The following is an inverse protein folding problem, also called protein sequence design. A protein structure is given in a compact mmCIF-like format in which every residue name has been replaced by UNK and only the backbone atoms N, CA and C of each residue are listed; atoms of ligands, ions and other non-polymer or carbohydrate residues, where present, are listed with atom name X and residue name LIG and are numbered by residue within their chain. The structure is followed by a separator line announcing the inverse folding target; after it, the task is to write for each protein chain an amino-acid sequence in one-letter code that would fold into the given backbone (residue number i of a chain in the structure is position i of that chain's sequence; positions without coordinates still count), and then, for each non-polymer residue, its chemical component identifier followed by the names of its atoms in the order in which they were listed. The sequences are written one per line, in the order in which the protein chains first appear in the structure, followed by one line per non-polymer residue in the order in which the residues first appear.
data_IF_032161917864
#
_entry.id   IF_032161917864
#
_cell.length_a   1.000
_cell.length_b   1.000
_cell.length_c   1.000
_cell.angle_alpha   90.00
_cell.angle_beta   90.00
_cell.angle_gamma   90.00
#
_symmetry.space_group_name_H-M   'P 1'
#
loop_
_entity.id
_entity.type
_entity.pdbx_description
1 polymer ?
#
# COMPACT_ATOMS: atom_id res chain seq x y z
N UNK A 1 -3.28 -28.59 -13.11
CA UNK A 1 -2.79 -28.76 -12.11
C UNK A 1 -2.45 -27.15 -11.61
N UNK A 2 -2.62 -26.94 -10.66
CA UNK A 2 -2.96 -25.44 -9.38
C UNK A 2 -0.93 -25.30 -9.32
N UNK A 3 -0.49 -24.06 -9.54
CA UNK A 3 0.49 -23.55 -9.28
C UNK A 3 0.56 -23.16 -7.69
N UNK A 4 1.35 -23.93 -6.42
CA UNK A 4 0.65 -23.37 -5.69
C UNK A 4 1.33 -22.71 -4.82
N UNK A 5 2.34 -22.09 -5.36
CA UNK A 5 3.65 -20.66 -5.36
C UNK A 5 3.10 -19.28 -5.74
N UNK A 6 2.04 -19.13 -6.00
CA UNK A 6 1.45 -18.40 -6.98
C UNK A 6 1.91 -17.03 -6.69
N UNK A 7 1.39 -16.50 -4.82
CA UNK A 7 1.09 -15.80 -4.21
C UNK A 7 2.55 -15.41 -3.70
N UNK A 8 3.47 -16.06 -3.09
CA UNK A 8 5.08 -16.36 -2.67
C UNK A 8 5.96 -15.33 -4.15
N UNK A 9 5.63 -16.13 -4.95
CA UNK A 9 6.19 -15.43 -6.15
C UNK A 9 6.12 -14.27 -6.68
N UNK A 10 4.53 -13.78 -6.12
CA UNK A 10 4.04 -12.67 -6.66
C UNK A 10 4.38 -11.79 -5.75
N UNK A 11 4.56 -11.96 -4.65
CA UNK A 11 5.41 -11.14 -3.45
C UNK A 11 7.04 -11.25 -4.08
N UNK A 12 7.46 -11.79 -3.94
CA UNK A 12 8.92 -11.53 -4.53
C UNK A 12 9.03 -10.97 -5.91
N UNK A 13 8.32 -11.20 -6.95
CA UNK A 13 8.40 -10.05 -7.86
C UNK A 13 7.64 -8.77 -8.48
N UNK A 14 7.15 -8.78 -6.99
CA UNK A 14 6.70 -7.41 -6.80
C UNK A 14 8.07 -6.44 -6.23
N UNK A 15 8.40 -7.24 -5.05
CA UNK A 15 9.82 -6.74 -4.61
C UNK A 15 10.93 -6.43 -5.80
N UNK A 16 11.17 -7.25 -7.14
CA UNK A 16 12.14 -7.35 -7.61
C UNK A 16 11.35 -6.04 -8.74
N UNK A 17 10.55 -5.83 -8.68
CA UNK A 17 9.94 -4.91 -9.68
C UNK A 17 9.99 -3.41 -8.88
N UNK A 18 9.76 -3.20 -7.52
CA UNK A 18 10.42 -1.86 -7.08
C UNK A 18 11.81 -1.68 -7.13
N UNK A 19 12.55 -2.45 -6.90
CA UNK A 19 14.35 -2.13 -6.86
C UNK A 19 14.70 -1.89 -8.12
N UNK A 20 14.79 -3.41 -9.22
CA UNK A 20 15.05 -3.09 -9.71
C UNK A 20 14.11 -2.19 -11.51
N UNK A 21 12.88 -2.32 -11.92
CA UNK A 21 12.62 -1.07 -12.92
C UNK A 21 13.12 0.13 -13.33
N UNK A 22 13.68 0.39 -13.83
CA UNK A 22 14.07 2.01 -14.15
C UNK A 22 13.07 2.16 -15.46
N UNK A 23 12.50 2.19 -16.02
CA UNK A 23 11.43 1.94 -17.16
C UNK A 23 10.40 3.38 -16.90
N UNK A 24 9.83 3.84 -17.90
CA UNK A 24 9.39 5.52 -17.91
C UNK A 24 8.00 5.23 -17.39
N UNK A 25 7.63 3.57 -16.52
CA UNK A 25 5.82 3.67 -16.02
C UNK A 25 6.59 3.55 -14.52
N UNK A 26 7.20 3.79 -14.26
CA UNK A 26 7.60 3.78 -12.41
C UNK A 26 6.40 3.60 -11.50
N UNK A 27 6.02 4.63 -11.41
CA UNK A 27 5.03 5.22 -10.87
C UNK A 27 3.46 4.77 -10.81
N UNK A 28 3.78 4.16 -12.15
CA UNK A 28 2.05 3.22 -12.62
C UNK A 28 2.49 2.08 -12.36
N UNK A 29 3.22 1.62 -12.35
CA UNK A 29 3.97 -0.12 -11.63
C UNK A 29 4.08 0.24 -9.95
N UNK A 30 4.46 1.22 -9.61
CA UNK A 30 3.88 1.37 -8.05
C UNK A 30 2.42 1.13 -7.36
N UNK A 31 1.55 2.01 -8.15
CA UNK A 31 0.32 1.40 -7.87
C UNK A 31 -0.04 0.17 -7.93
N UNK A 32 0.19 -0.82 -9.40
CA UNK A 32 -0.46 -1.89 -9.81
C UNK A 32 0.45 -2.70 -8.68
N UNK A 33 1.44 -2.36 -7.65
CA UNK A 33 2.47 -3.58 -7.01
C UNK A 33 1.28 -2.97 -6.08
N UNK A 34 1.56 -2.06 -5.39
CA UNK A 34 0.57 -1.77 -4.03
C UNK A 34 -0.55 -2.40 -4.86
N UNK A 35 -1.50 -2.26 -5.22
CA UNK A 35 -3.02 -2.79 -5.51
C UNK A 35 -3.02 -4.37 -5.07
N UNK A 36 -2.19 -4.87 -5.86
CA UNK A 36 -1.57 -6.19 -5.79
C UNK A 36 -1.49 -6.69 -4.37
N UNK A 37 -0.75 -6.20 -3.54
CA UNK A 37 -0.33 -6.42 -2.11
C UNK A 37 -1.53 -6.40 -1.45
N UNK A 38 -2.19 -5.00 -1.29
CA UNK A 38 -3.50 -4.58 -0.72
C UNK A 38 -4.66 -5.73 -0.59
N UNK A 39 -4.38 -6.30 -1.92
CA UNK A 39 -5.63 -7.22 -2.61
C UNK A 39 -5.46 -8.69 -2.28
N UNK A 40 -4.43 -9.24 -1.85
CA UNK A 40 -4.09 -10.46 -1.48
C UNK A 40 -4.38 -10.60 -0.06
N UNK A 41 -4.63 -9.66 0.90
CA UNK A 41 -5.23 -9.89 2.51
C UNK A 41 -6.71 -10.13 2.68
N UNK A 42 -7.81 -10.17 1.65
CA UNK A 42 -8.58 -10.03 1.43
C UNK A 42 -8.96 -11.71 1.49
N UNK A 43 -7.62 -12.21 0.33
CA UNK A 43 -7.85 -13.72 0.50
C UNK A 43 -6.90 -14.82 1.06
N UNK A 44 -6.90 -14.29 2.32
CA UNK A 44 -5.31 -15.38 3.47
C UNK A 44 -5.27 -14.52 4.78
N UNK A 45 -6.10 -14.78 5.63
CA UNK A 45 -5.57 -14.43 6.71
C UNK A 45 -4.75 -13.84 7.03
N UNK A 46 -4.99 -12.40 6.85
CA UNK A 46 -3.68 -11.86 6.62
C UNK A 46 -3.39 -10.65 8.71
N UNK A 47 -5.10 -10.58 8.54
CA UNK A 47 -5.06 -10.34 9.92
C UNK A 47 -4.61 -11.04 11.25
N UNK A 48 -5.09 -12.48 10.96
CA UNK A 48 -4.19 -13.57 11.65
C UNK A 48 -2.56 -13.51 11.84
N UNK A 49 -1.87 -13.12 10.53
CA UNK A 49 -0.10 -12.96 10.18
C UNK A 49 -0.03 -11.52 10.98
N UNK A 50 -0.41 -10.20 10.55
CA UNK A 50 -0.92 -9.60 11.80
C UNK A 50 -1.07 -9.41 13.39
N UNK A 51 -1.65 -10.28 13.57
CA UNK A 51 -1.49 -10.33 15.13
C UNK A 51 -0.39 -11.32 14.92
N UNK A 52 -0.16 -12.59 14.64
CA UNK A 52 1.13 -13.81 14.91
C UNK A 52 2.50 -12.91 14.80
N UNK A 53 2.75 -11.81 14.08
CA UNK A 53 3.71 -10.78 14.13
C UNK A 53 3.64 -9.37 14.77
N UNK A 54 2.43 -9.67 15.42
CA UNK A 54 2.58 -8.14 16.02
C UNK A 54 2.87 -6.79 15.63
N UNK A 55 2.43 -7.08 13.87
CA UNK A 55 2.38 -6.06 13.17
C UNK A 55 1.61 -4.66 13.44
N UNK A 56 1.79 -3.45 13.63
CA UNK A 56 0.79 -2.67 14.09
C UNK A 56 1.11 -1.16 13.00
N UNK A 57 0.03 -0.14 12.84
CA UNK A 57 0.12 0.98 12.15
C UNK A 57 1.55 2.09 12.17
N UNK A 58 2.02 1.83 13.62
CA UNK A 58 3.36 2.36 13.46
C UNK A 58 4.27 1.71 13.07
N UNK A 59 4.66 0.28 12.67
CA UNK A 59 5.78 -0.10 12.00
C UNK A 59 5.71 0.81 10.52
N UNK A 60 4.65 0.53 9.96
CA UNK A 60 4.90 1.56 8.63
C UNK A 60 5.51 2.75 8.36
N UNK A 61 5.58 3.11 10.26
CA UNK A 61 6.04 4.75 10.00
C UNK A 61 5.69 5.99 9.42
N UNK A 62 4.01 5.83 9.68
CA UNK A 62 3.59 6.81 8.98
C UNK A 62 3.58 8.27 9.71
N UNK A 63 3.92 8.97 9.41
CA UNK A 63 3.67 10.58 9.99
C UNK A 63 2.30 10.86 9.81
N UNK A 64 2.06 12.13 10.50
CA UNK A 64 0.80 12.90 10.56
C UNK A 64 0.55 13.85 9.18
N UNK A 65 1.86 14.20 9.19
CA UNK A 65 1.92 14.80 7.89
C UNK A 65 1.43 13.86 6.44
N UNK A 66 1.76 12.59 6.23
CA UNK A 66 1.88 11.94 5.29
C UNK A 66 -0.39 11.63 5.55
N UNK A 67 -0.26 11.12 6.59
CA UNK A 67 -1.73 10.76 6.99
C UNK A 67 -2.87 11.88 7.07
N UNK A 68 -3.11 12.69 6.38
CA UNK A 68 -3.75 13.51 6.86
C UNK A 68 -4.89 13.79 7.41
N UNK A 69 -5.62 12.66 7.27
CA UNK A 69 -7.40 12.44 8.06
C UNK A 69 -7.70 10.86 7.79
N UNK A 70 -8.38 10.74 8.76
CA UNK A 70 -8.80 9.22 8.70
C UNK A 70 -10.53 9.10 8.75
N UNK A 71 -10.64 10.57 8.13
CA UNK A 71 -12.16 10.60 8.06
C UNK A 71 -13.26 9.92 8.88
N UNK A 72 -14.40 9.37 8.98
CA UNK A 72 -14.93 8.93 10.06
C UNK A 72 -14.84 8.05 10.65
N UNK A 73 -13.75 7.71 10.65
CA UNK A 73 -13.03 6.45 11.52
C UNK A 73 -12.94 6.93 12.51
N UNK A 74 -13.28 5.91 13.84
CA UNK A 74 -13.11 6.06 15.08
C UNK A 74 -11.74 5.29 15.32
N UNK A 75 -11.03 6.63 16.40
CA UNK A 75 -9.53 5.83 16.62
C UNK A 75 -9.32 5.04 17.19
N UNK A 76 -10.01 4.03 17.96
CA UNK A 76 -10.05 2.92 18.43
C UNK A 76 -10.14 1.43 16.90
N UNK A 77 -10.29 2.13 15.43
CA UNK A 77 -10.29 1.49 14.15
C UNK A 77 -9.52 1.69 13.68
N UNK A 78 -8.80 2.23 13.97
CA UNK A 78 -7.24 2.67 12.93
C UNK A 78 -6.43 1.60 13.39
N UNK A 79 -6.54 0.85 12.53
CA UNK A 79 -5.45 -0.24 12.21
C UNK A 79 -4.77 -0.44 11.04
N UNK A 80 -3.58 -1.03 11.10
CA UNK A 80 -3.50 -2.00 9.55
C UNK A 80 -4.14 -1.98 8.29
N UNK A 81 -4.78 -3.13 8.88
CA UNK A 81 -5.94 -3.47 8.19
C UNK A 81 -6.87 -2.21 7.93
N UNK A 82 -7.28 -1.46 8.74
CA UNK A 82 -8.34 -0.64 8.15
C UNK A 82 -7.50 0.92 7.25
N UNK A 83 -6.12 0.94 7.38
CA UNK A 83 -5.40 1.80 6.69
C UNK A 83 -5.24 1.07 4.88
N UNK A 84 -4.95 -0.09 5.39
CA UNK A 84 -4.93 -1.28 4.09
C UNK A 84 -6.23 -0.95 2.95
N UNK A 85 -6.97 -1.30 3.74
CA UNK A 85 -8.83 -1.25 3.39
C UNK A 85 -9.03 0.21 2.75
N UNK A 86 -8.46 1.29 3.31
CA UNK A 86 -8.93 3.06 2.68
C UNK A 86 -7.65 3.00 1.23
N UNK A 87 -6.64 2.44 1.70
CA UNK A 87 -5.57 2.46 0.19
C UNK A 87 -6.25 1.68 -0.83
N UNK A 88 -6.80 0.53 -0.64
CA UNK A 88 -7.52 -0.40 -1.61
C UNK A 88 -8.70 0.22 -2.14
N UNK A 89 -9.57 0.75 -1.09
CA UNK A 89 -10.58 1.83 -1.90
C UNK A 89 -10.39 3.02 -2.57
N UNK A 90 -9.53 3.58 -2.07
CA UNK A 90 -8.68 4.73 -3.06
C UNK A 90 -8.25 4.07 -4.59
N UNK A 91 -7.76 3.26 -4.48
CA UNK A 91 -7.34 2.77 -5.94
C UNK A 91 -8.75 2.20 -6.70
N UNK A 92 -9.65 1.20 -5.83
CA UNK A 92 -10.56 0.69 -7.17
C UNK A 92 -11.47 1.37 -7.34
N UNK A 93 -11.50 3.08 -7.26
CA UNK A 93 -12.36 3.55 -7.37
C UNK A 93 -11.69 4.99 -7.92
N UNK A 94 -10.76 4.96 -8.69
CA UNK A 94 -9.75 5.64 -9.27
C UNK A 94 -9.59 7.33 -8.54
N UNK A 95 -9.53 7.12 -7.22
CA UNK A 95 -9.15 8.09 -6.16
C UNK A 95 -8.00 8.28 -5.63
N UNK A 96 -7.05 8.40 -6.71
CA UNK A 96 -5.78 8.72 -6.81
C UNK A 96 -5.23 9.46 -7.62
N UNK A 97 -4.75 10.92 -6.84
CA UNK A 97 -4.09 11.66 -7.76
C UNK A 97 -2.65 11.84 -7.69
N UNK A 98 -2.17 12.73 -9.04
CA UNK A 98 -0.65 12.68 -9.13
C UNK A 98 -0.61 13.69 -8.93
N UNK A 99 0.51 14.65 -7.75
CA UNK A 99 1.34 16.05 -8.28
C UNK A 99 2.38 15.63 -8.54
N UNK A 100 2.90 16.36 -9.50
CA UNK A 100 4.29 16.94 -10.36
C UNK A 100 4.78 17.89 -10.27
N UNK A 101 6.32 17.49 -10.18
CA UNK A 101 6.98 18.86 -10.28
C UNK A 101 8.19 18.85 -11.38
N UNK A 102 8.15 19.97 -11.99
CA UNK A 102 8.87 19.81 -13.17
C UNK A 102 8.29 19.05 -14.50
N UNK A 103 6.93 18.28 -14.35
CA UNK A 103 6.69 17.28 -15.72
C UNK A 103 6.80 15.35 -15.10
N UNK A 104 7.71 15.70 -13.55
CA UNK A 104 7.54 14.43 -13.29
C UNK A 104 6.68 14.26 -11.84
N UNK A 105 6.46 13.22 -11.76
CA UNK A 105 5.39 12.96 -10.72
C UNK A 105 5.91 12.72 -9.38
N UNK A 106 5.78 13.13 -8.62
CA UNK A 106 6.51 13.41 -7.13
C UNK A 106 6.12 12.84 -5.82
N UNK A 107 4.47 12.47 -6.20
CA UNK A 107 3.67 12.48 -4.86
C UNK A 107 2.11 12.12 -5.41
N UNK A 108 1.56 10.64 -4.82
CA UNK A 108 0.49 10.43 -4.51
C UNK A 108 -0.16 10.58 -4.00
N UNK A 109 -1.64 11.25 -3.87
CA UNK A 109 -2.29 11.20 -2.98
C UNK A 109 -3.93 10.47 -2.71
N UNK A 110 -4.13 9.53 -1.70
CA UNK A 110 -5.21 8.27 -1.76
C UNK A 110 -6.36 9.53 -0.83
N UNK A 111 -7.41 9.07 -1.80
CA UNK A 111 -8.32 9.87 -0.94
C UNK A 111 -9.88 8.60 -1.24
N UNK A 112 -10.72 8.79 -0.15
CA UNK A 112 -12.02 7.81 -0.15
C UNK A 112 -13.67 8.65 0.49
N UNK A 113 -14.48 8.30 -0.25
CA UNK A 113 -15.91 8.60 0.42
C UNK A 113 -15.88 8.87 1.96
N UNK A 114 -15.13 8.07 2.59
CA UNK A 114 -15.23 8.20 4.39
C UNK A 114 -14.75 9.51 4.58
N UNK A 115 -13.85 10.34 3.80
CA UNK A 115 -12.95 11.25 4.36
C UNK A 115 -11.60 10.82 4.50
N UNK A 116 -11.16 9.80 4.11
CA UNK A 116 -9.80 9.47 4.00
C UNK A 116 -8.80 9.90 3.14
N UNK A 117 -7.53 10.71 3.76
CA UNK A 117 -6.93 11.39 3.19
C UNK A 117 -5.56 11.17 3.41
N UNK A 118 -4.48 10.89 2.43
CA UNK A 118 -2.98 10.16 2.52
C UNK A 118 -2.51 10.98 1.48
N UNK A 119 -1.54 11.30 1.71
CA UNK A 119 -0.60 12.14 0.74
C UNK A 119 1.08 11.57 1.34
N UNK A 120 1.82 10.84 -0.16
CA UNK A 120 3.17 10.08 0.33
C UNK A 120 3.83 10.65 -0.87
N UNK A 121 5.03 11.21 -0.76
CA UNK A 121 6.26 11.11 -1.90
C UNK A 121 6.41 9.59 -2.50
N UNK A 122 6.60 9.59 -4.05
CA UNK A 122 6.84 8.11 -4.27
C UNK A 122 8.00 7.05 -3.92
N UNK A 123 9.08 7.90 -3.18
CA UNK A 123 10.44 7.14 -2.79
C UNK A 123 8.99 6.58 -0.85
N UNK A 124 8.76 7.33 -0.26
CA UNK A 124 8.00 6.75 0.89
C UNK A 124 6.62 6.33 0.45
N UNK A 125 5.86 5.94 -0.57
CA UNK A 125 5.74 4.88 -1.23
C UNK A 125 6.14 3.59 -1.20
N UNK A 126 7.19 3.82 -2.23
CA UNK A 126 8.13 2.53 -2.38
C UNK A 126 8.43 1.80 -0.49
N UNK A 127 8.96 2.22 -0.09
CA UNK A 127 8.74 1.90 1.59
C UNK A 127 8.02 1.32 1.95
N UNK A 128 6.83 2.15 1.77
CA UNK A 128 5.56 1.87 2.51
C UNK A 128 5.02 -0.08 1.86
N UNK A 129 5.22 0.06 0.25
CA UNK A 129 4.55 -0.73 -0.73
C UNK A 129 6.13 -2.24 -0.49
N UNK A 130 7.40 -1.52 -0.11
CA UNK A 130 8.42 -2.78 0.37
C UNK A 130 7.94 -3.77 2.17
N UNK A 131 7.73 -2.43 2.81
CA UNK A 131 6.95 -3.13 4.05
C UNK A 131 5.53 -3.97 4.44
N UNK A 132 5.00 -3.51 3.13
CA UNK A 132 3.83 -4.48 3.22
C UNK A 132 4.16 -6.04 2.63
N UNK A 133 5.38 -5.47 1.35
CA UNK A 133 5.65 -7.07 0.90
C UNK A 133 6.20 -7.97 2.04
N UNK A 134 7.14 -7.19 3.14
CA UNK A 134 7.57 -8.32 3.68
C UNK A 134 6.62 -9.04 4.61
N UNK A 135 5.59 -8.30 4.99
CA UNK A 135 4.65 -8.77 6.13
C UNK A 135 4.17 -10.22 5.43
N UNK A 136 4.04 -10.42 3.89
CA UNK A 136 4.36 -11.99 3.38
C UNK A 136 4.93 -12.87 3.17
N UNK A 137 6.37 -12.19 3.35
CA UNK A 137 7.73 -13.43 3.48
C UNK A 137 8.28 -13.67 4.50
N UNK A 138 8.16 -12.90 5.48
CA UNK A 138 8.84 -13.56 6.51
C UNK A 138 7.50 -14.46 7.71
#
# INVERSE_FOLDING_TARGET
MAYNRLERDFVIRTLDILHNYKGPYGVTLLINCLLGLIVLPTEKNFEGILEEKGIQLADLGISSSELQSWGKIEEQKRTIMKFVHCLRNSIAHIRVESFDKDGEIKSLCFSDKSGFKAVFSIERMKEIVEKLANIYID
#
